data_IF_789315121709
#
_entry.id   IF_789315121709
#
_cell.length_a   1.000
_cell.length_b   1.000
_cell.length_c   1.000
_cell.angle_alpha   90.00
_cell.angle_beta   90.00
_cell.angle_gamma   90.00
#
_symmetry.space_group_name_H-M   'P 1'
#
loop_
_entity.id
_entity.type
_entity.pdbx_description
1 polymer ?
#
# COMPACT_ATOMS: atom_id res chain seq x y z
N UNK A 1 -1.42 2.18 -7.64
CA UNK A 1 -1.46 2.39 -6.41
C UNK A 1 -0.46 3.31 -7.01
N UNK A 2 -0.27 4.20 -7.19
CA UNK A 2 0.50 5.39 -7.22
C UNK A 2 0.99 6.27 -7.01
N UNK A 3 -0.42 6.42 -5.89
CA UNK A 3 -0.44 7.56 -4.87
C UNK A 3 0.79 7.38 -3.79
N UNK A 4 1.37 6.85 -3.91
CA UNK A 4 2.63 6.13 -2.61
C UNK A 4 2.24 5.80 -1.34
N UNK A 5 2.89 5.29 -0.43
CA UNK A 5 2.71 4.96 1.28
C UNK A 5 2.08 6.22 1.89
N UNK A 6 0.84 6.03 2.65
CA UNK A 6 0.70 6.81 3.60
C UNK A 6 1.87 7.21 4.76
N UNK A 7 2.57 6.76 5.03
CA UNK A 7 3.82 6.53 5.88
C UNK A 7 4.43 7.59 5.23
N UNK A 8 4.74 7.48 3.79
CA UNK A 8 5.59 8.72 3.32
C UNK A 8 4.82 10.66 3.54
N UNK A 9 3.58 10.41 3.44
CA UNK A 9 2.94 11.08 3.92
C UNK A 9 2.91 11.78 4.98
N UNK A 10 3.12 11.10 6.47
CA UNK A 10 2.94 11.07 7.64
C UNK A 10 4.67 11.51 7.87
N UNK A 11 5.82 11.22 7.11
CA UNK A 11 7.03 11.79 7.23
C UNK A 11 7.20 12.94 6.77
N UNK A 12 6.20 13.44 5.52
CA UNK A 12 6.84 14.78 5.16
C UNK A 12 5.72 15.21 6.05
N UNK A 13 4.34 15.30 6.48
CA UNK A 13 4.07 16.44 7.27
C UNK A 13 4.33 16.78 8.63
N UNK A 14 4.96 15.43 9.47
CA UNK A 14 5.17 15.18 10.68
C UNK A 14 4.34 14.44 11.57
N UNK A 15 2.83 15.16 11.08
CA UNK A 15 1.84 14.81 12.05
C UNK A 15 0.37 15.29 11.44
N UNK A 16 -0.75 14.12 10.92
CA UNK A 16 -1.78 14.82 10.69
C UNK A 16 -2.60 15.69 11.45
N UNK A 17 -3.70 16.41 11.07
CA UNK A 17 -4.91 17.31 11.42
C UNK A 17 -5.86 16.34 12.16
N UNK A 18 -7.02 16.08 13.06
CA UNK A 18 -7.64 15.42 12.97
C UNK A 18 -8.78 15.19 12.42
N UNK A 19 -8.85 16.03 11.01
CA UNK A 19 -9.78 15.81 10.29
C UNK A 19 -9.43 14.80 9.35
N UNK A 20 -8.27 15.12 8.59
CA UNK A 20 -7.46 13.99 8.09
C UNK A 20 -7.08 12.99 8.11
N UNK A 21 -6.86 12.51 9.35
CA UNK A 21 -6.80 11.27 10.31
C UNK A 21 -8.22 10.44 10.70
N UNK A 22 -9.64 11.43 10.51
CA UNK A 22 -10.69 10.99 10.94
C UNK A 22 -10.81 10.36 9.57
N UNK A 23 -10.91 11.27 8.02
CA UNK A 23 -10.64 10.55 7.01
C UNK A 23 -10.42 9.45 6.59
N UNK A 24 -8.54 9.82 6.84
CA UNK A 24 -8.08 7.72 6.61
C UNK A 24 -8.47 6.47 8.30
N UNK A 25 -8.83 7.02 9.06
CA UNK A 25 -9.18 6.22 10.27
C UNK A 25 -10.02 5.64 9.56
N UNK A 26 -11.66 6.29 9.15
CA UNK A 26 -12.66 5.51 8.76
C UNK A 26 -12.72 4.76 7.62
N UNK A 27 -12.09 5.18 6.43
CA UNK A 27 -11.87 4.22 5.46
C UNK A 27 -10.94 3.17 6.01
N UNK A 28 -10.03 2.77 6.93
CA UNK A 28 -9.45 1.83 7.22
C UNK A 28 -10.46 1.15 7.71
N UNK A 29 -11.01 1.32 8.88
CA UNK A 29 -11.99 0.67 9.83
C UNK A 29 -13.23 -0.09 8.58
N UNK A 30 -13.27 0.58 7.96
CA UNK A 30 -14.38 -0.10 6.84
C UNK A 30 -13.73 -1.45 6.29
N UNK A 31 -12.41 -1.13 6.07
CA UNK A 31 -11.53 -2.07 5.65
C UNK A 31 -11.60 -3.74 6.39
N UNK A 32 -10.98 -3.06 7.76
CA UNK A 32 -11.27 -4.28 8.46
C UNK A 32 -12.61 -4.69 9.22
N UNK A 33 -13.51 -3.94 9.18
CA UNK A 33 -14.75 -4.35 9.06
C UNK A 33 -15.28 -5.14 8.19
N UNK A 34 -14.54 -5.22 6.90
CA UNK A 34 -15.14 -6.14 5.80
C UNK A 34 -14.40 -7.27 5.73
N UNK A 35 -12.84 -7.27 5.92
CA UNK A 35 -12.44 -8.40 6.41
C UNK A 35 -12.64 -9.06 7.88
N UNK A 36 -12.86 -8.81 8.76
CA UNK A 36 -13.70 -9.43 9.78
C UNK A 36 -14.69 -10.46 9.37
N UNK A 37 -15.66 -9.65 8.44
CA UNK A 37 -17.12 -10.19 8.23
C UNK A 37 -16.78 -11.25 7.33
N UNK A 38 -15.58 -11.49 6.69
CA UNK A 38 -15.33 -12.49 5.87
C UNK A 38 -14.61 -13.78 7.03
N UNK A 39 -13.94 -13.35 7.96
CA UNK A 39 -13.65 -14.36 8.93
C UNK A 39 -12.06 -14.28 8.97
N UNK A 40 -11.61 -13.32 8.49
CA UNK A 40 -10.06 -12.72 8.08
C UNK A 40 -9.34 -11.63 9.33
N UNK A 41 -8.28 -11.93 10.06
CA UNK A 41 -7.54 -10.90 10.92
C UNK A 41 -6.80 -10.67 10.26
N UNK A 42 -6.46 -9.12 9.74
CA UNK A 42 -5.39 -8.72 9.46
C UNK A 42 -4.05 -8.30 9.70
N UNK A 43 -3.62 -8.48 11.25
CA UNK A 43 -2.55 -8.54 12.13
C UNK A 43 -1.51 -7.88 11.97
N UNK A 44 -1.13 -6.38 10.84
CA UNK A 44 0.24 -5.84 10.29
C UNK A 44 -0.44 -4.66 10.05
N UNK A 45 -1.44 -3.66 11.13
CA UNK A 45 -2.06 -2.53 10.49
C UNK A 45 -0.55 -1.88 11.20
N UNK A 46 -0.55 -0.79 10.12
CA UNK A 46 0.87 -0.14 10.24
C UNK A 46 0.68 0.93 9.34
N UNK A 47 1.49 2.11 9.11
CA UNK A 47 1.89 2.90 8.38
C UNK A 47 2.09 2.44 6.81
N UNK A 48 3.11 1.74 6.87
CA UNK A 48 3.57 1.16 5.64
C UNK A 48 3.16 -0.02 5.22
N UNK A 49 1.89 -0.32 5.58
CA UNK A 49 0.94 -1.08 4.54
C UNK A 49 -0.17 -0.44 4.43
N UNK A 50 -0.56 1.16 4.38
CA UNK A 50 -1.28 1.47 3.89
C UNK A 50 -1.08 2.27 2.96
N UNK A 51 -1.72 2.18 1.65
CA UNK A 51 -1.11 3.06 0.57
C UNK A 51 -2.44 3.93 0.08
N UNK A 52 -1.61 5.24 -0.87
CA UNK A 52 -2.90 5.42 -1.61
C UNK A 52 -2.96 5.38 -2.12
N UNK A 53 -4.79 5.62 -3.30
CA UNK A 53 -4.70 5.41 -4.70
C UNK A 53 -4.01 6.78 -5.57
N UNK A 54 -4.70 6.82 -6.75
CA UNK A 54 -4.01 7.90 -7.39
C UNK A 54 -5.30 8.80 -7.28
N UNK A 55 -6.73 8.79 -6.51
CA UNK A 55 -7.27 9.96 -6.12
C UNK A 55 -7.32 10.27 -4.71
N UNK A 56 -6.39 9.30 -3.91
CA UNK A 56 -5.90 9.99 -2.66
C UNK A 56 -6.60 8.98 -1.31
N UNK A 57 -7.69 7.86 -1.96
CA UNK A 57 -8.38 6.71 -0.73
C UNK A 57 -6.96 5.74 -0.35
N UNK A 58 -7.30 5.10 0.52
CA UNK A 58 -6.49 4.48 1.04
C UNK A 58 -7.01 3.11 0.77
N UNK A 59 -6.07 1.83 0.81
CA UNK A 59 -5.71 0.82 0.40
C UNK A 59 -4.91 0.23 1.49
N UNK A 60 -5.54 -0.99 1.84
CA UNK A 60 -4.85 -2.11 2.60
C UNK A 60 -4.28 -2.88 2.09
N UNK A 61 -2.33 -2.87 1.95
CA UNK A 61 -1.66 -3.95 1.23
C UNK A 61 -1.26 -4.79 2.38
N UNK A 62 -0.08 -5.79 1.20
CA UNK A 62 0.54 -6.74 2.75
C UNK A 62 -0.16 -8.06 2.97
N UNK A 63 -1.21 -8.85 2.67
CA UNK A 63 -2.12 -9.79 3.30
C UNK A 63 -1.21 -10.83 3.80
N UNK A 64 0.01 -10.73 3.79
CA UNK A 64 0.94 -12.22 4.30
C UNK A 64 1.07 -12.46 5.62
N UNK A 65 0.70 -11.49 6.55
CA UNK A 65 0.19 -11.95 7.93
C UNK A 65 -0.95 -12.38 8.27
N UNK A 66 -2.43 -12.14 7.01
CA UNK A 66 -3.39 -12.21 7.58
C UNK A 66 -3.77 -13.86 7.93
N UNK A 67 -4.91 -13.75 8.82
CA UNK A 67 -5.66 -15.17 9.39
C UNK A 67 -6.92 -15.22 9.40
N UNK A 68 -7.01 -16.15 8.24
CA UNK A 68 -8.82 -16.94 8.02
C UNK A 68 -9.36 -17.85 9.08
N UNK A 69 -10.40 -17.75 8.96
CA UNK A 69 -11.21 -18.91 9.33
C UNK A 69 -11.21 -18.11 11.14
N UNK A 70 -11.34 -17.21 11.53
CA UNK A 70 -11.49 -17.34 12.45
C UNK A 70 -13.13 -16.33 13.06
N UNK A 71 -13.50 -18.04 13.45
CA UNK A 71 -15.33 -17.64 13.73
C UNK A 71 -15.28 -17.22 15.44
N UNK A 72 -16.60 -16.81 15.79
CA UNK A 72 -16.70 -16.80 17.36
C UNK A 72 -16.10 -17.63 18.14
N UNK A 73 -15.42 -17.23 18.73
CA UNK A 73 -14.69 -18.43 19.89
C UNK A 73 -13.34 -18.88 19.64
N UNK A 74 -13.06 -18.77 17.67
CA UNK A 74 -11.78 -19.11 17.52
C UNK A 74 -10.44 -18.16 17.74
N UNK A 75 -9.26 -18.65 18.32
CA UNK A 75 -8.18 -18.01 18.99
C UNK A 75 -7.10 -18.70 17.97
N UNK A 76 -6.19 -17.96 17.63
CA UNK A 76 -4.79 -18.08 17.22
C UNK A 76 -3.62 -17.50 18.15
N UNK A 77 -2.73 -18.25 17.95
CA UNK A 77 -1.50 -18.23 18.79
C UNK A 77 0.23 -17.50 17.95
N UNK A 78 -0.42 -17.55 16.94
CA UNK A 78 1.28 -17.08 16.23
C UNK A 78 1.55 -15.51 16.73
N UNK A 79 2.93 -15.58 17.10
CA UNK A 79 3.22 -13.94 17.24
C UNK A 79 4.10 -13.43 16.26
N UNK A 80 3.26 -12.43 14.94
CA UNK A 80 3.81 -11.78 14.29
C UNK A 80 3.13 -10.67 14.10
N UNK A 81 3.47 -9.58 13.39
CA UNK A 81 3.34 -7.77 12.88
C UNK A 81 4.96 -6.57 13.66
N UNK A 82 4.49 -5.77 13.39
CA UNK A 82 5.21 -4.96 13.90
C UNK A 82 5.01 -4.52 15.49
N UNK A 83 5.88 -4.77 16.33
CA UNK A 83 5.50 -4.77 17.51
C UNK A 83 5.32 -3.29 18.09
N UNK A 84 5.24 -2.25 17.77
CA UNK A 84 5.04 -0.77 17.93
C UNK A 84 3.33 -0.59 17.71
N UNK A 85 2.68 -1.55 17.08
CA UNK A 85 1.21 -1.86 16.22
C UNK A 85 0.78 -3.08 17.01
N UNK A 86 1.26 -4.17 17.49
CA UNK A 86 0.91 -5.49 17.78
C UNK A 86 0.16 -4.94 19.79
N UNK A 87 -1.20 -5.85 19.66
CA UNK A 87 -1.85 -5.58 20.48
C UNK A 87 -1.14 -6.11 22.09
N UNK A 88 -1.27 -6.23 23.34
CA UNK A 88 -0.76 -6.74 24.47
C UNK A 88 -0.91 -8.39 24.44
N UNK A 89 -2.13 -8.48 24.18
CA UNK A 89 -2.34 -10.38 24.07
C UNK A 89 -1.43 -10.88 23.21
N UNK A 90 -1.10 -10.07 22.09
CA UNK A 90 -0.23 -11.00 20.76
C UNK A 90 0.75 -11.31 21.52
N UNK A 91 1.35 -9.83 21.90
CA UNK A 91 2.76 -10.02 23.08
C UNK A 91 2.99 -11.43 24.46
N UNK A 92 2.18 -11.49 24.75
CA UNK A 92 1.77 -11.74 25.80
C UNK A 92 1.60 -13.55 25.38
N UNK A 93 1.11 -13.97 23.87
CA UNK A 93 0.90 -14.95 23.38
C UNK A 93 -0.51 -15.65 24.10
N UNK A 94 -1.39 -14.77 24.86
CA UNK A 94 -2.55 -15.49 25.12
C UNK A 94 -3.56 -16.10 24.44
N UNK A 95 -3.62 -15.92 23.26
CA UNK A 95 -4.42 -16.50 22.06
C UNK A 95 -5.00 -15.13 21.73
N UNK A 96 -5.40 -15.03 20.61
CA UNK A 96 -5.82 -13.36 19.74
C UNK A 96 -6.74 -13.77 18.75
N UNK A 97 -7.75 -12.72 18.47
CA UNK A 97 -8.85 -12.89 17.57
C UNK A 97 -9.36 -11.01 17.01
N UNK A 98 -9.87 -11.04 16.53
CA UNK A 98 -10.01 -9.39 15.88
C UNK A 98 -9.99 -8.53 16.34
N UNK A 99 -9.99 -8.91 17.75
CA UNK A 99 -9.62 -7.40 18.10
C UNK A 99 -8.97 -6.82 18.85
N UNK A 100 -7.58 -7.39 17.75
CA UNK A 100 -6.02 -7.10 17.75
C UNK A 100 -5.70 -5.82 16.54
N UNK A 101 -7.02 -5.87 15.83
CA UNK A 101 -6.79 -5.12 14.52
C UNK A 101 -7.49 -3.82 15.08
N UNK A 102 -8.30 -3.87 16.14
CA UNK A 102 -8.35 -2.43 16.38
C UNK A 102 -7.73 -1.76 17.52
N UNK A 103 -6.62 -2.50 18.42
CA UNK A 103 -5.67 -2.10 19.00
C UNK A 103 -4.93 -1.05 18.04
N UNK A 104 -4.34 -2.09 16.99
CA UNK A 104 -3.52 -1.67 15.78
C UNK A 104 -3.52 -0.27 15.25
N UNK A 105 -5.44 -0.36 15.30
CA UNK A 105 -5.92 1.16 15.06
C UNK A 105 -6.15 2.21 15.70
N UNK A 106 -6.07 2.36 16.92
CA UNK A 106 -5.62 3.08 18.08
C UNK A 106 -4.63 3.15 17.68
N UNK A 107 -3.30 2.57 17.85
CA UNK A 107 -1.93 2.70 17.85
C UNK A 107 -1.79 3.70 16.57
N UNK A 108 -2.30 3.28 15.27
CA UNK A 108 -1.75 4.04 14.25
C UNK A 108 -2.80 5.44 14.39
N UNK A 109 -3.74 5.43 14.83
CA UNK A 109 -4.19 6.78 14.92
C UNK A 109 -3.27 7.39 16.02
N UNK A 110 -2.70 6.98 17.09
CA UNK A 110 -2.34 8.10 17.79
C UNK A 110 -0.54 8.55 17.12
N UNK A 111 0.02 7.56 16.23
CA UNK A 111 0.94 7.64 15.41
C UNK A 111 0.70 8.57 14.28
N UNK A 112 -0.43 8.85 13.44
CA UNK A 112 -0.80 10.13 12.81
C UNK A 112 -1.20 11.41 13.33
N UNK A 113 -1.49 11.05 14.60
CA UNK A 113 -1.74 12.60 15.58
C UNK A 113 -0.91 13.67 16.02
N UNK A 114 -0.18 12.18 16.42
CA UNK A 114 1.83 12.48 17.06
C UNK A 114 2.82 12.51 16.80
N UNK A 115 2.67 11.97 15.31
CA UNK A 115 4.23 11.65 15.02
C UNK A 115 5.22 10.42 15.62
N UNK A 116 4.46 9.98 16.07
CA UNK A 116 4.99 8.20 16.44
C UNK A 116 4.28 7.36 17.32
N UNK A 117 4.32 6.14 17.23
CA UNK A 117 3.60 5.26 17.90
C UNK A 117 3.45 5.67 19.84
N UNK A 118 2.25 5.02 20.04
CA UNK A 118 2.01 5.26 21.40
C UNK A 118 2.92 4.70 22.79
N UNK A 119 3.84 4.07 22.52
CA UNK A 119 4.81 3.24 22.83
C UNK A 119 5.86 2.78 22.07
N UNK A 120 6.79 3.52 22.21
CA UNK A 120 8.10 3.25 21.73
C UNK A 120 8.94 2.88 22.88
N UNK A 121 10.64 2.56 22.44
CA UNK A 121 11.99 2.00 23.26
C UNK A 121 12.90 1.82 22.71
N UNK A 122 14.16 2.04 23.50
CA UNK A 122 15.09 1.75 22.64
C UNK A 122 15.53 0.60 22.14
N UNK A 123 14.76 -0.69 22.49
CA UNK A 123 14.76 -1.74 22.38
C UNK A 123 13.56 -2.57 22.33
N UNK A 124 13.21 -3.91 21.60
CA UNK A 124 11.56 -4.53 21.24
C UNK A 124 11.36 -4.73 23.14
N UNK A 125 12.59 -5.43 23.16
CA UNK A 125 11.89 -5.61 24.95
C UNK A 125 11.38 -4.58 25.77
N UNK A 126 11.99 -3.26 25.73
CA UNK A 126 11.55 -2.27 26.05
C UNK A 126 10.20 -1.38 25.71
N UNK A 127 9.79 -1.97 24.61
CA UNK A 127 8.78 -1.70 23.65
C UNK A 127 7.99 -2.35 24.07
N UNK A 128 8.39 -3.65 24.09
CA UNK A 128 7.23 -4.42 24.73
C UNK A 128 6.53 -4.39 25.78
N UNK A 129 7.56 -4.01 26.83
CA UNK A 129 7.37 -3.56 28.44
C UNK A 129 6.15 -2.17 28.40
N UNK A 130 6.64 -1.18 27.84
CA UNK A 130 6.27 0.07 27.86
C UNK A 130 4.45 -0.50 27.15
N UNK A 131 4.10 -1.43 26.17
CA UNK A 131 2.90 -1.47 25.80
C UNK A 131 2.18 -2.40 27.08
N UNK A 132 3.26 -3.43 27.83
CA UNK A 132 2.36 -4.25 28.92
C UNK A 132 2.10 -3.24 29.65
N UNK A 133 2.81 -2.17 29.99
CA UNK A 133 2.57 -1.68 31.56
C UNK A 133 2.64 0.02 31.55
N UNK A 134 2.95 0.43 30.68
CA UNK A 134 2.48 2.35 30.50
C UNK A 134 1.70 3.12 30.88
N UNK A 135 1.36 3.78 30.89
CA UNK A 135 0.21 4.82 31.06
C UNK A 135 0.25 5.19 29.55
N UNK A 136 -0.89 5.33 28.91
CA UNK A 136 -1.16 5.89 27.46
C UNK A 136 -0.72 7.67 27.85
N UNK A 137 -0.03 8.27 27.26
CA UNK A 137 0.25 9.60 27.54
C UNK A 137 -0.59 10.38 26.36
N UNK A 138 -1.62 11.38 26.88
CA UNK A 138 -2.07 12.21 25.42
C UNK A 138 -1.73 13.25 25.76
N UNK A 139 -1.68 14.18 24.35
CA UNK A 139 -1.18 15.31 24.03
C UNK A 139 -2.31 16.40 24.94
N UNK A 140 -2.40 17.34 25.13
CA UNK A 140 -3.15 18.24 25.60
C UNK A 140 -3.83 19.12 24.45
N UNK A 141 -3.45 18.87 23.14
CA UNK A 141 -3.73 19.29 21.53
C UNK A 141 -4.94 18.68 21.31
N UNK A 142 -4.84 17.32 21.16
CA UNK A 142 -6.27 16.41 20.98
C UNK A 142 -7.36 16.94 21.55
N UNK A 143 -8.09 16.48 20.36
CA UNK A 143 -9.82 16.93 21.28
C UNK A 143 -10.49 16.42 22.52
N UNK A 144 -11.35 16.53 22.79
CA UNK A 144 -11.77 15.19 23.98
C UNK A 144 -12.21 14.07 23.00
N UNK A 145 -12.71 13.99 21.64
CA UNK A 145 -13.53 12.92 20.85
C UNK A 145 -12.47 11.99 20.55
N UNK A 146 -11.08 12.28 20.29
CA UNK A 146 -9.83 11.72 19.97
C UNK A 146 -9.04 11.29 20.70
N UNK A 147 -9.46 12.03 22.31
CA UNK A 147 -8.71 11.21 23.26
C UNK A 147 -9.50 9.76 23.89
N UNK A 148 -10.74 10.29 23.92
CA UNK A 148 -11.97 9.22 24.30
C UNK A 148 -11.83 7.95 23.14
N UNK A 149 -11.78 8.24 22.11
CA UNK A 149 -11.27 7.14 20.91
C UNK A 149 -10.42 6.30 21.42
N UNK A 150 -8.97 6.88 21.56
CA UNK A 150 -7.38 6.36 21.56
C UNK A 150 -7.82 5.60 23.16
N UNK A 151 -7.80 6.30 24.27
CA UNK A 151 -8.65 5.03 25.20
C UNK A 151 -9.43 3.89 25.04
N UNK A 152 -10.27 4.24 24.18
CA UNK A 152 -11.21 3.04 23.91
C UNK A 152 -10.78 2.07 23.33
N UNK A 153 -9.89 2.14 21.91
CA UNK A 153 -9.14 1.44 21.26
C UNK A 153 -8.25 0.93 22.31
N UNK A 154 -7.43 1.71 22.67
CA UNK A 154 -5.68 1.28 23.16
C UNK A 154 -5.95 0.97 24.71
N UNK A 155 -7.34 -0.04 24.65
CA UNK A 155 -7.82 -0.94 26.50
C UNK A 155 -6.98 -2.46 25.99
N UNK A 156 -6.24 -2.17 27.27
CA UNK A 156 -5.03 -3.74 26.99
C UNK A 156 -6.12 -5.15 27.46
N UNK A 157 -6.85 -5.03 28.28
CA UNK A 157 -7.75 -6.13 28.20
C UNK A 157 -8.70 -5.74 26.75
N UNK A 158 -8.52 -6.62 25.77
CA UNK A 158 -9.08 -7.19 24.67
C UNK A 158 -10.81 -7.15 24.51
N UNK A 159 -11.24 -7.99 25.31
CA UNK A 159 -13.10 -7.96 25.88
C UNK A 159 -13.49 -6.77 26.32
N UNK A 160 -12.87 -5.26 26.87
CA UNK A 160 -12.70 -4.37 26.99
C UNK A 160 -12.72 -3.06 26.23
N UNK A 161 -12.71 -3.51 25.32
CA UNK A 161 -12.08 -2.62 24.00
C UNK A 161 -13.12 -2.75 22.95
N UNK A 162 -13.01 -1.11 22.59
CA UNK A 162 -13.96 -1.32 21.48
C UNK A 162 -13.84 -1.48 20.17
N UNK A 163 -14.79 -2.57 19.54
CA UNK A 163 -15.21 -2.89 18.43
C UNK A 163 -14.36 -4.50 18.61
N UNK A 164 -14.23 -5.01 20.08
CA UNK A 164 -14.26 -6.58 20.39
C UNK A 164 -15.53 -6.92 20.87
N UNK A 165 -16.29 -6.36 21.05
CA UNK A 165 -17.79 -6.63 20.79
C UNK A 165 -18.39 -7.59 19.63
N UNK A 166 -19.65 -7.90 19.43
CA UNK A 166 -20.38 -8.43 18.39
C UNK A 166 -20.38 -7.46 17.58
N UNK A 167 -20.76 -6.04 17.36
CA UNK A 167 -21.10 -5.15 16.83
C UNK A 167 -19.57 -4.54 15.90
N UNK A 168 -18.44 -5.03 16.72
CA UNK A 168 -17.28 -4.91 15.25
C UNK A 168 -16.98 -3.70 14.85
N UNK A 169 -16.87 -3.56 13.42
CA UNK A 169 -16.52 -1.79 13.12
C UNK A 169 -17.83 -1.35 13.51
N UNK A 170 -18.47 -1.58 13.29
CA UNK A 170 -20.22 -0.36 13.92
C UNK A 170 -20.03 0.26 15.32
N UNK A 171 -19.16 -0.55 16.45
CA UNK A 171 -19.19 -0.05 16.96
C UNK A 171 -18.23 0.92 17.04
N UNK A 172 -16.84 0.80 16.38
CA UNK A 172 -16.33 2.04 15.92
C UNK A 172 -16.47 3.03 15.17
N UNK A 173 -17.34 2.73 14.64
CA UNK A 173 -17.57 3.52 13.26
C UNK A 173 -18.96 4.50 14.18
N UNK A 174 -19.11 3.97 15.02
CA UNK A 174 -20.62 5.12 16.11
C UNK A 174 -20.13 6.14 16.59
N UNK A 175 -18.53 5.90 16.98
CA UNK A 175 -17.97 6.74 17.86
C UNK A 175 -18.10 7.85 17.27
N UNK A 176 -18.35 9.33 18.15
CA UNK A 176 -18.11 10.84 18.52
C UNK A 176 -17.40 11.22 17.27
N UNK A 177 -16.19 10.92 17.21
CA UNK A 177 -14.58 10.97 16.46
C UNK A 177 -14.99 11.20 14.72
N UNK A 178 -16.15 9.99 14.77
CA UNK A 178 -16.31 10.07 13.23
C UNK A 178 -18.00 10.78 13.26
N UNK A 179 -18.40 11.34 14.07
CA UNK A 179 -19.82 11.91 13.90
C UNK A 179 -20.24 12.76 12.39
N UNK A 180 -18.63 13.00 11.89
CA UNK A 180 -19.43 14.18 10.54
C UNK A 180 -19.24 13.26 9.51
N UNK A 181 -18.90 11.51 9.49
CA UNK A 181 -18.59 11.06 8.50
C UNK A 181 -20.18 10.27 8.27
N UNK A 182 -20.39 11.02 6.48
CA UNK A 182 -21.15 9.51 6.02
C UNK A 182 -20.77 8.16 5.14
N UNK A 183 -20.95 7.17 5.96
CA UNK A 183 -20.10 6.00 5.48
C UNK A 183 -20.50 5.57 4.75
N UNK A 184 -21.94 6.17 4.07
CA UNK A 184 -22.63 5.74 2.30
C UNK A 184 -21.88 6.31 1.41
N UNK A 185 -21.56 7.04 1.51
CA UNK A 185 -21.00 8.24 0.87
C UNK A 185 -19.64 7.77 0.69
N UNK A 186 -18.62 7.99 1.68
CA UNK A 186 -17.37 7.15 1.48
C UNK A 186 -16.86 6.20 1.33
N UNK A 187 -17.82 4.98 1.35
CA UNK A 187 -18.39 3.72 0.50
C UNK A 187 -18.12 3.85 -0.84
N UNK A 188 -19.30 5.10 -1.29
CA UNK A 188 -19.52 5.17 -2.49
C UNK A 188 -18.17 6.07 -3.55
N UNK A 189 -17.41 6.34 -2.61
CA UNK A 189 -15.71 7.06 -2.68
C UNK A 189 -16.54 8.55 -3.38
N UNK A 190 -17.51 8.76 -2.82
CA UNK A 190 -18.15 10.41 -2.66
C UNK A 190 -17.42 11.48 -2.12
N UNK A 191 -17.22 10.96 -0.61
CA UNK A 191 -16.52 12.09 0.05
C UNK A 191 -14.49 12.33 -0.76
N UNK A 192 -14.24 13.74 -1.22
CA UNK A 192 -13.16 13.88 -1.47
C UNK A 192 -11.88 13.87 -0.61
N UNK A 193 -11.10 13.19 -0.68
CA UNK A 193 -9.61 12.83 0.13
C UNK A 193 -9.33 14.30 0.39
N UNK A 194 -8.61 14.45 1.60
CA UNK A 194 -7.68 15.20 1.93
C UNK A 194 -6.54 15.56 1.35
N UNK A 195 -5.90 14.74 0.71
CA UNK A 195 -4.54 14.38 -0.25
C UNK A 195 -4.94 13.85 -1.08
N UNK A 196 -4.57 14.33 -2.51
CA UNK A 196 -4.72 14.07 -3.73
C UNK A 196 -3.24 14.26 -4.48
N UNK A 197 -2.69 12.83 -4.34
CA UNK A 197 -1.43 12.62 -5.25
C UNK A 197 -1.35 13.62 -6.44
N UNK A 198 -0.55 14.41 -6.79
CA UNK A 198 -0.12 14.90 -7.89
C UNK A 198 0.52 13.74 -8.90
N UNK A 199 0.41 13.33 -10.02
CA UNK A 199 0.99 12.64 -10.67
C UNK A 199 0.99 12.63 -12.42
N UNK A 200 1.89 12.75 -12.93
CA UNK A 200 2.71 13.44 -13.84
C UNK A 200 1.62 11.93 -15.27
N UNK A 201 1.45 10.77 -14.56
CA UNK A 201 0.87 9.52 -15.91
C UNK A 201 0.95 8.75 -14.61
N UNK A 202 0.03 7.67 -15.22
CA UNK A 202 -0.70 6.46 -14.68
C UNK A 202 0.98 5.65 -14.53
N UNK A 203 1.54 6.11 -14.84
CA UNK A 203 3.25 4.99 -14.34
C UNK A 203 3.68 6.07 -13.83
N UNK A 204 3.61 6.83 -13.27
CA UNK A 204 4.35 8.20 -12.51
C UNK A 204 4.97 7.50 -11.07
N UNK A 205 5.71 6.93 -10.64
CA UNK A 205 6.34 6.35 -9.77
C UNK A 205 7.21 7.12 -9.03
N UNK A 206 7.13 8.78 -8.68
CA UNK A 206 7.59 9.96 -8.09
C UNK A 206 7.48 9.69 -6.82
N UNK A 207 6.26 9.18 -6.29
CA UNK A 207 5.55 8.82 -5.15
C UNK A 207 6.18 7.57 -4.00
N UNK A 208 7.40 7.01 -4.90
CA UNK A 208 7.85 5.98 -4.65
C UNK A 208 9.68 6.41 -4.05
N UNK A 209 10.18 5.70 -3.19
CA UNK A 209 11.17 6.01 -2.70
C UNK A 209 12.34 5.92 -3.91
N UNK A 210 13.03 6.49 -4.53
CA UNK A 210 14.08 6.57 -5.44
C UNK A 210 15.01 5.85 -5.34
N UNK A 211 15.71 5.14 -4.14
CA UNK A 211 16.42 4.06 -4.01
C UNK A 211 15.71 2.95 -4.60
N UNK A 212 14.76 2.77 -4.78
CA UNK A 212 14.17 1.83 -5.67
C UNK A 212 13.88 1.47 -7.24
N UNK A 213 13.52 3.24 -7.42
CA UNK A 213 12.96 3.04 -8.87
C UNK A 213 14.14 3.69 -9.40
N UNK A 214 15.39 3.92 -9.72
CA UNK A 214 16.54 4.08 -10.02
C UNK A 214 17.38 2.46 -10.57
N UNK A 215 16.51 1.68 -9.39
CA UNK A 215 17.38 0.11 -10.30
C UNK A 215 16.76 -0.37 -11.28
N UNK A 216 17.35 -1.08 -11.97
CA UNK A 216 16.76 -2.09 -13.21
C UNK A 216 15.57 -2.45 -12.83
N UNK A 217 14.40 -2.93 -13.01
CA UNK A 217 13.86 -4.38 -12.53
C UNK A 217 14.66 -5.37 -13.39
N UNK A 218 15.20 -6.31 -12.11
CA UNK A 218 15.71 -7.63 -13.06
C UNK A 218 15.27 -8.63 -11.93
N UNK A 219 14.81 -9.50 -12.16
CA UNK A 219 14.84 -10.58 -11.69
C UNK A 219 16.51 -11.29 -10.78
N UNK A 220 16.07 -11.68 -9.53
CA UNK A 220 17.65 -11.93 -8.62
C UNK A 220 17.64 -13.25 -9.40
N UNK A 221 18.81 -13.44 -10.15
CA UNK A 221 19.28 -15.55 -10.90
C UNK A 221 19.16 -16.35 -9.48
N UNK A 222 18.40 -16.86 -9.80
CA UNK A 222 18.22 -18.38 -8.74
C UNK A 222 18.37 -19.24 -9.15
N UNK A 223 19.85 -19.62 -9.04
CA UNK A 223 20.67 -21.14 -9.74
C UNK A 223 19.86 -22.64 -9.19
N UNK A 224 18.99 -22.41 -7.94
CA UNK A 224 18.38 -23.76 -7.08
C UNK A 224 17.31 -23.83 -8.45
N UNK A 225 17.63 -25.18 -8.58
CA UNK A 225 16.54 -26.12 -8.78
C UNK A 225 15.80 -26.64 -7.88
N UNK A 226 14.48 -25.70 -7.31
CA UNK A 226 13.20 -26.74 -6.52
C UNK A 226 13.11 -28.17 -6.84
N UNK A 227 13.05 -29.29 -5.92
CA UNK A 227 12.73 -30.63 -6.05
C UNK A 227 11.01 -31.02 -6.32
N UNK A 228 10.50 -31.69 -7.03
CA UNK A 228 9.24 -31.76 -7.60
C UNK A 228 8.50 -31.82 -6.18
N UNK A 229 8.97 -32.12 -4.84
CA UNK A 229 8.44 -32.45 -3.73
C UNK A 229 8.69 -30.96 -3.28
N UNK A 230 8.77 -30.00 -3.59
CA UNK A 230 8.67 -28.32 -3.02
C UNK A 230 8.15 -27.77 -4.21
N UNK A 231 7.65 -28.29 -5.11
CA UNK A 231 7.26 -27.93 -6.49
C UNK A 231 5.60 -28.02 -6.06
N UNK A 232 5.21 -29.56 -5.61
CA UNK A 232 4.17 -29.60 -5.01
C UNK A 232 3.04 -29.15 -3.74
N UNK A 233 4.40 -27.66 -3.11
CA UNK A 233 3.51 -27.14 -1.92
C UNK A 233 2.73 -26.20 -2.39
N UNK A 234 3.06 -25.61 -3.81
CA UNK A 234 2.76 -24.27 -4.77
C UNK A 234 1.25 -25.02 -5.80
N UNK A 235 0.22 -26.04 -5.73
CA UNK A 235 0.00 -26.80 -6.06
C UNK A 235 -1.83 -25.74 -5.89
N UNK A 236 -1.95 -24.73 -7.06
CA UNK A 236 -3.15 -24.07 -6.48
C UNK A 236 -2.92 -22.79 -6.52
N UNK A 237 -1.57 -22.83 -6.54
CA UNK A 237 -1.35 -21.37 -6.59
C UNK A 237 -1.32 -20.22 -7.58
N UNK A 238 -1.90 -20.39 -9.02
CA UNK A 238 -2.46 -20.14 -9.90
C UNK A 238 -3.50 -19.29 -9.70
N UNK A 239 -4.21 -18.47 -9.71
CA UNK A 239 -5.16 -17.74 -10.12
C UNK A 239 -5.21 -16.19 -11.11
N UNK A 240 -6.31 -16.09 -11.31
CA UNK A 240 -6.80 -15.10 -12.33
C UNK A 240 -8.29 -15.02 -12.32
N UNK A 241 -8.09 -13.59 -11.50
CA UNK A 241 -9.47 -13.10 -11.24
C UNK A 241 -10.81 -12.66 -12.18
N UNK A 242 -11.94 -12.91 -12.17
CA UNK A 242 -12.88 -13.17 -13.04
C UNK A 242 -12.71 -11.67 -13.99
N UNK A 243 -12.63 -10.48 -12.98
CA UNK A 243 -12.76 -9.14 -14.13
C UNK A 243 -11.68 -8.93 -14.85
N UNK A 244 -10.40 -9.18 -14.00
CA UNK A 244 -9.12 -9.54 -15.29
C UNK A 244 -9.55 -10.33 -16.67
N UNK A 245 -10.35 -11.42 -16.63
CA UNK A 245 -10.71 -11.92 -17.73
C UNK A 245 -11.95 -11.46 -18.30
N UNK A 246 -12.62 -10.28 -17.93
CA UNK A 246 -13.51 -10.02 -18.47
C UNK A 246 -12.99 -8.54 -19.16
N UNK A 247 -12.22 -7.73 -18.57
CA UNK A 247 -11.75 -7.04 -19.03
C UNK A 247 -10.23 -7.41 -20.33
N UNK A 248 -9.88 -8.56 -20.89
CA UNK A 248 -9.77 -9.23 -21.38
C UNK A 248 -10.83 -9.31 -22.41
N UNK A 249 -11.50 -9.77 -22.28
CA UNK A 249 -12.48 -9.90 -23.04
C UNK A 249 -13.02 -8.86 -23.85
N UNK A 250 -13.55 -8.08 -22.79
CA UNK A 250 -13.78 -6.83 -23.76
C UNK A 250 -12.59 -6.14 -24.57
N UNK A 251 -11.51 -5.81 -23.88
CA UNK A 251 -10.55 -5.82 -25.01
C UNK A 251 -10.38 -6.13 -26.43
N UNK A 252 -11.07 -8.01 -26.63
CA UNK A 252 -10.68 -8.32 -27.65
C UNK A 252 -12.19 -8.77 -28.15
N UNK A 253 -13.35 -8.22 -27.71
CA UNK A 253 -14.59 -7.88 -28.23
C UNK A 253 -14.71 -7.37 -29.59
N UNK A 254 -13.44 -7.12 -30.46
CA UNK A 254 -13.66 -6.69 -31.83
C UNK A 254 -14.99 -7.27 -32.78
N UNK A 255 -16.11 -5.86 -32.33
CA UNK A 255 -17.34 -6.14 -33.27
C UNK A 255 -16.66 -6.03 -34.52
N UNK A 256 -16.72 -6.62 -35.43
CA UNK A 256 -16.35 -6.62 -36.90
C UNK A 256 -17.44 -5.63 -37.98
N UNK A 257 -17.14 -3.79 -37.70
CA UNK A 257 -18.19 -3.33 -38.66
C UNK A 257 -18.40 -4.13 -40.00
N UNK A 258 -19.08 -4.52 -40.19
CA UNK A 258 -19.84 -4.86 -41.59
C UNK A 258 -20.37 -3.42 -42.03
N UNK A 259 -19.26 -3.24 -42.70
CA UNK A 259 -19.03 -2.06 -44.11
C UNK A 259 -20.36 -2.36 -45.16
N UNK A 260 -21.76 -1.49 -45.14
CA UNK A 260 -22.29 -1.66 -46.19
C UNK A 260 -21.75 -1.77 -47.66
N UNK A 261 -22.65 -3.04 -48.50
CA UNK A 261 -22.50 -2.92 -49.33
C UNK A 261 -22.70 -1.68 -50.61
N UNK A 262 -21.36 -1.76 -51.28
CA UNK A 262 -21.17 -0.29 -52.25
C UNK A 262 -22.03 -0.46 -53.36
N UNK A 263 -22.41 0.23 -53.79
CA UNK A 263 -23.51 0.14 -54.76
C UNK A 263 -22.36 0.36 -55.79
N UNK A 264 -22.34 -0.39 -56.65
CA UNK A 264 -21.76 0.03 -58.29
C UNK A 264 -22.11 0.42 -58.92
N UNK A 265 -22.15 2.08 -59.79
CA UNK A 265 -22.57 2.70 -60.53
C UNK A 265 -21.38 3.51 -61.83
N UNK A 266 -21.49 2.79 -62.64
CA UNK A 266 -20.05 2.64 -63.64
C UNK A 266 -20.15 4.64 -63.79
N UNK A 267 -19.06 4.46 -64.74
CA UNK A 267 -18.62 6.00 -65.08
C UNK A 267 -19.03 5.95 -67.25
N UNK A 268 -18.95 6.55 -67.68
CA UNK A 268 -18.13 7.11 -68.35
C UNK A 268 -17.79 8.27 -68.79
N UNK A 269 -16.21 9.22 -69.03
CA UNK A 269 -15.66 10.26 -69.99
C UNK A 269 -16.79 11.63 -69.74
N UNK A 270 -15.36 12.40 -70.04
CA UNK A 270 -15.10 13.78 -70.09
C UNK A 270 -16.08 14.37 -71.32
N UNK A 271 -16.15 15.95 -71.90
CA UNK A 271 -15.03 16.79 -72.90
C UNK A 271 -14.57 17.89 -71.82
N UNK A 272 -13.51 18.32 -71.30
CA UNK A 272 -12.53 19.62 -72.54
C UNK A 272 -13.25 21.04 -72.81
N UNK A 273 -12.61 22.17 -71.53
CA UNK A 273 -12.57 23.50 -72.16
C UNK A 273 -13.41 24.60 -72.31
N UNK A 274 -12.75 25.83 -72.24
CA UNK A 274 -11.44 26.03 -71.69
C UNK A 274 -11.70 27.63 -71.04
N UNK A 275 -10.73 27.73 -69.97
CA UNK A 275 -11.07 29.06 -69.22
C UNK A 275 -9.99 30.41 -70.49
N UNK A 276 -10.64 31.40 -69.72
CA UNK A 276 -10.20 32.61 -70.29
C UNK A 276 -9.30 33.38 -69.35
N UNK A 277 -7.98 34.12 -70.32
CA UNK A 277 -6.67 34.70 -69.50
C UNK A 277 -7.18 36.34 -69.52
N UNK A 278 -6.77 37.05 -68.38
CA UNK A 278 -6.45 37.92 -68.38
C UNK A 278 -6.97 39.63 -68.76
N UNK A 279 -5.61 40.73 -68.43
CA UNK A 279 -5.35 41.13 -67.50
C UNK A 279 -5.17 42.57 -66.47
N UNK A 280 -3.92 42.69 -66.03
CA UNK A 280 -3.65 43.61 -65.69
C UNK A 280 -4.29 43.86 -63.97
N UNK A 281 -2.61 44.73 -62.99
CA UNK A 281 -1.88 45.62 -63.53
C UNK A 281 -0.60 45.23 -61.91
N UNK A 282 0.50 44.65 -61.96
CA UNK A 282 1.36 45.08 -62.18
C UNK A 282 1.59 46.46 -61.03
N UNK A 283 2.41 46.42 -59.85
CA UNK A 283 3.88 46.50 -59.64
C UNK A 283 4.76 46.28 -58.16
N UNK A 284 5.37 45.24 -58.18
CA UNK A 284 7.12 45.69 -57.96
C UNK A 284 7.19 46.79 -57.17
N UNK A 285 8.51 47.31 -56.39
CA UNK A 285 10.00 46.34 -56.10
C UNK A 285 9.90 47.57 -54.58
N UNK A 286 10.86 47.24 -53.54
CA UNK A 286 11.95 46.22 -53.51
C UNK A 286 12.92 47.12 -52.20
N UNK A 287 13.49 46.11 -51.49
CA UNK A 287 15.17 46.25 -51.30
C UNK A 287 15.61 47.64 -50.57
N UNK A 288 16.56 47.91 -49.55
CA UNK A 288 17.39 46.29 -48.84
C UNK A 288 18.55 47.55 -48.09
N UNK A 289 19.03 46.57 -47.32
CA UNK A 289 20.43 46.59 -46.50
C UNK A 289 21.02 47.87 -45.42
N UNK A 290 21.89 47.09 -44.48
CA UNK A 290 22.84 47.29 -43.92
C UNK A 290 22.76 46.54 -42.61
N UNK A 291 23.68 45.56 -42.10
CA UNK A 291 25.36 45.26 -42.17
C UNK A 291 25.56 46.00 -40.51
N UNK A 292 26.19 45.77 -39.20
CA UNK A 292 27.26 44.61 -39.34
C UNK A 292 27.76 45.06 -38.19
N UNK A 293 28.80 43.30 -37.50
CA UNK A 293 29.44 43.24 -36.42
C UNK A 293 29.05 43.04 -34.93
N UNK A 294 29.42 41.45 -34.60
CA UNK A 294 30.18 41.00 -33.83
C UNK A 294 30.96 41.26 -32.29
N UNK A 295 30.99 40.03 -31.90
CA UNK A 295 32.37 39.44 -31.35
C UNK A 295 31.87 38.66 -30.11
N UNK A 296 32.90 37.59 -30.09
CA UNK A 296 32.67 36.37 -29.16
C UNK A 296 33.75 36.32 -27.44
N UNK A 297 33.90 35.58 -26.54
CA UNK A 297 33.70 35.58 -25.22
C UNK A 297 35.78 35.24 -24.40
N UNK A 298 35.49 35.85 -23.26
CA UNK A 298 36.63 35.46 -22.90
C UNK A 298 36.32 34.98 -21.35
N UNK A 299 37.22 33.58 -21.46
CA UNK A 299 37.42 32.87 -20.51
C UNK A 299 38.40 33.49 -19.18
N UNK A 300 38.01 33.23 -17.60
CA UNK A 300 39.19 32.71 -16.50
C UNK A 300 40.27 33.66 -16.45
N UNK A 301 40.71 33.27 -14.79
CA UNK A 301 41.27 32.13 -14.84
C UNK A 301 40.92 31.98 -12.92
N UNK A 302 41.29 30.91 -12.06
CA UNK A 302 41.07 30.35 -11.16
C UNK A 302 42.14 30.99 -9.63
N UNK A 303 41.68 30.92 -8.59
CA UNK A 303 42.51 30.68 -7.48
C UNK A 303 42.28 30.16 -5.81
N UNK A 304 42.45 29.48 -4.73
CA UNK A 304 42.20 28.49 -4.00
C UNK A 304 42.03 28.99 -2.84
N UNK A 305 41.43 28.56 -1.96
CA UNK A 305 41.71 28.19 -0.18
C UNK A 305 39.82 28.01 0.18
N UNK A 306 39.94 27.15 1.21
CA UNK A 306 41.25 26.30 2.12
C UNK A 306 40.06 25.71 3.21
N UNK A 307 40.45 24.09 3.69
CA UNK A 307 39.46 23.20 3.87
C UNK A 307 39.43 23.72 5.43
N UNK A 308 38.17 23.43 5.73
CA UNK A 308 37.87 22.67 7.23
C UNK A 308 37.14 21.32 7.33
N UNK A 309 37.50 20.48 7.09
CA UNK A 309 36.44 18.94 7.56
C UNK A 309 36.01 18.99 8.89
N UNK A 310 34.53 18.58 9.00
CA UNK A 310 34.62 17.91 10.06
C UNK A 310 33.75 16.91 9.95
N UNK A 311 34.51 15.76 10.27
CA UNK A 311 34.17 14.18 10.53
C UNK A 311 32.65 14.21 11.31
N UNK A 312 31.66 13.58 11.18
CA UNK A 312 30.38 13.29 11.35
C UNK A 312 30.64 11.72 10.88
N UNK A 313 31.09 10.67 11.77
CA UNK A 313 31.02 9.54 11.51
C UNK A 313 29.71 8.60 11.55
N UNK A 314 29.39 8.29 9.48
CA UNK A 314 28.54 6.91 9.83
C UNK A 314 28.50 5.71 9.92
N UNK A 315 27.95 5.31 11.61
CA UNK A 315 28.69 4.20 11.87
C UNK A 315 27.24 3.08 11.20
N UNK A 316 27.74 2.59 10.22
CA UNK A 316 27.29 1.18 8.94
C UNK A 316 27.66 0.01 9.86
N UNK A 317 26.24 -0.64 10.31
CA UNK A 317 26.63 -2.17 11.23
C UNK A 317 25.59 -2.55 10.06
N UNK A 318 26.24 -3.33 8.46
CA UNK A 318 25.48 -3.90 8.02
C UNK A 318 25.34 -5.97 8.80
N UNK A 319 24.38 -6.13 9.18
CA UNK A 319 24.44 -7.80 10.16
C UNK A 319 25.26 -8.49 8.99
N UNK A 320 26.02 -9.09 8.94
CA UNK A 320 26.48 -10.20 8.39
C UNK A 320 25.91 -11.72 9.39
N UNK A 321 25.91 -12.32 7.98
CA UNK A 321 25.13 -13.82 8.78
C UNK A 321 26.07 -14.87 9.26
N UNK A 322 26.02 -15.16 10.68
CA UNK A 322 26.30 -15.97 11.36
C UNK A 322 26.66 -17.57 11.08
N UNK A 323 27.53 -17.57 10.94
CA UNK A 323 28.66 -19.36 10.42
C UNK A 323 27.29 -20.42 10.76
N UNK A 324 27.29 -20.93 9.53
CA UNK A 324 26.68 -22.52 9.61
C UNK A 324 27.26 -23.09 10.41
N UNK A 325 26.75 -24.18 11.63
CA UNK A 325 27.55 -25.13 12.15
C UNK A 325 27.25 -26.51 11.61
N UNK A 326 28.27 -27.10 11.71
CA UNK A 326 28.07 -28.61 10.84
C UNK A 326 27.44 -29.25 11.44
N UNK A 327 26.53 -30.26 11.21
CA UNK A 327 25.86 -31.20 11.95
C UNK A 327 26.67 -32.76 12.24
N UNK A 328 26.79 -32.66 13.51
CA UNK A 328 27.84 -33.98 13.97
C UNK A 328 27.21 -35.13 13.87
N UNK A 329 27.74 -36.24 13.36
CA UNK A 329 27.72 -37.30 13.15
C UNK A 329 27.52 -38.59 14.33
N UNK A 330 26.53 -38.89 15.09
CA UNK A 330 26.11 -39.36 15.95
C UNK A 330 24.86 -40.15 15.92
N UNK A 331 24.75 -41.68 16.60
CA UNK A 331 23.63 -42.74 16.25
C UNK A 331 22.27 -42.50 16.72
N UNK A 332 21.19 -41.69 15.41
CA UNK A 332 20.16 -41.95 16.03
C UNK A 332 19.51 -43.35 15.98
N UNK A 333 18.76 -43.04 17.76
CA UNK A 333 17.79 -44.01 18.21
C UNK A 333 16.64 -43.96 17.57
N UNK A 334 15.95 -44.78 16.84
CA UNK A 334 14.81 -44.57 16.31
C UNK A 334 13.46 -44.79 17.43
N UNK A 335 12.73 -43.56 17.79
CA UNK A 335 11.34 -44.24 18.09
C UNK A 335 10.45 -43.79 17.12
N UNK A 336 9.53 -45.44 17.73
CA UNK A 336 8.55 -45.24 16.58
C UNK A 336 7.20 -44.74 17.41
N UNK A 337 6.58 -44.16 17.07
CA UNK A 337 4.96 -43.37 17.38
C UNK A 337 4.08 -43.90 16.31
N UNK A 338 2.87 -44.80 16.77
CA UNK A 338 1.88 -45.83 16.22
C UNK A 338 1.12 -44.47 15.21
N UNK A 339 0.36 -45.29 13.88
CA UNK A 339 -0.22 -44.86 13.06
C UNK A 339 -1.51 -44.92 13.25
N UNK A 340 -2.30 -43.80 13.89
CA UNK A 340 -4.11 -43.44 14.13
C UNK A 340 -4.68 -43.65 12.60
N UNK A 341 -5.60 -44.56 12.78
CA UNK A 341 -6.26 -44.65 10.63
C UNK A 341 -7.66 -43.82 10.92
N UNK A 342 -7.64 -43.42 9.43
CA UNK A 342 -9.30 -42.71 9.29
C UNK A 342 -9.69 -41.48 9.54
N UNK A 343 -9.77 -41.22 8.38
CA UNK A 343 -10.46 -39.41 7.74
C UNK A 343 -11.65 -40.05 7.70
N UNK A 344 -12.60 -38.87 7.98
CA UNK A 344 -14.11 -38.81 8.23
C UNK A 344 -14.73 -39.38 6.90
N UNK A 345 -15.71 -39.42 6.05
CA UNK A 345 -16.19 -39.79 4.27
C UNK A 345 -17.28 -38.89 4.25
N UNK A 346 -17.40 -37.27 5.21
CA UNK A 346 -18.37 -36.49 4.78
C UNK A 346 -17.79 -35.49 3.81
N UNK A 347 -16.28 -35.81 3.65
CA UNK A 347 -15.61 -34.76 2.60
C UNK A 347 -15.11 -34.86 1.13
N UNK A 348 -15.94 -35.53 0.60
CA UNK A 348 -16.23 -36.46 -0.81
C UNK A 348 -17.43 -35.40 -1.03
N UNK A 349 -17.43 -34.54 -2.14
CA UNK A 349 -18.00 -33.36 -2.83
C UNK A 349 -16.89 -33.66 -4.27
N UNK A 350 -18.17 -34.09 -5.34
CA UNK A 350 -17.75 -34.39 -6.51
C UNK A 350 -17.35 -32.88 -7.50
N UNK A 351 -16.13 -33.75 -8.42
CA UNK A 351 -16.39 -32.67 -9.69
C UNK A 351 -17.46 -32.54 -10.39
#
# INVERSE_FOLDING_TARGET
>A
MTGGELFMQLEREGIFMEDTACFYLAEISMALGHLHQKGIIYRDLKPENIMLNHQGHVKLTDFGLCKESIHDGTVTHTFCGTIEYMAPEILMRSGHNRAVDWWSLGALMYDMLTGAPPFTGENRKKTIDKILKCKLNLPPYLTQEARDLLKKLLKRNAASRLGAGPGDAGEVQAHAFFRHINWDELLARKVEPPFKPLLQSEEDVSQFDSKFTRQTPVDSPDDSTLSESANQVFLGFTYVAPSVLESVKEKFSFEPKIRSPRRFIGSPRTPVSPVKFSPGEFWARGASAGASNTQTPVEYPMETSGIEQMDVTVCGEASAPLPIRQPNSGPYKKQAFPMISKRPEHLRMNL
#
